data_IF_663702058234
#
_entry.id   IF_663702058234
#
_cell.length_a   1.000
_cell.length_b   1.000
_cell.length_c   1.000
_cell.angle_alpha   90.00
_cell.angle_beta   90.00
_cell.angle_gamma   90.00
#
_symmetry.space_group_name_H-M   'P 1'
#
loop_
_entity.id
_entity.type
_entity.pdbx_description
1 polymer ?
#
# COMPACT_ATOMS: atom_id res chain seq x y z
N UNK A 1 1.45 8.09 8.31
CA UNK A 1 0.61 7.06 7.50
C UNK A 1 -1.11 7.81 7.66
N UNK A 2 -2.29 7.79 6.86
CA UNK A 2 -3.26 8.21 7.19
C UNK A 2 -3.71 6.93 6.83
N UNK A 3 -4.86 6.61 7.49
CA UNK A 3 -5.98 5.43 7.20
C UNK A 3 -7.23 5.82 7.18
N UNK A 4 -7.79 6.07 6.40
CA UNK A 4 -9.35 6.25 6.49
C UNK A 4 -10.22 5.51 5.96
N UNK A 5 -11.45 5.10 6.87
CA UNK A 5 -12.09 4.19 6.68
C UNK A 5 -13.55 4.47 6.58
N UNK A 6 -14.15 4.19 5.19
CA UNK A 6 -15.88 4.17 4.63
C UNK A 6 -16.55 3.35 5.17
N UNK A 7 -17.83 3.44 5.20
CA UNK A 7 -18.52 2.54 4.95
C UNK A 7 -18.47 1.25 4.31
N UNK A 8 -18.60 2.04 2.53
CA UNK A 8 -18.60 0.72 1.48
C UNK A 8 -17.81 0.97 0.21
N UNK A 9 -17.59 0.37 -0.48
CA UNK A 9 -16.04 0.75 -1.62
C UNK A 9 -16.68 1.82 -2.35
N UNK A 10 -18.02 2.28 -2.48
CA UNK A 10 -18.57 3.24 -3.37
C UNK A 10 -18.25 4.46 -2.36
N UNK A 11 -18.27 4.77 -1.20
CA UNK A 11 -17.51 5.92 -0.21
C UNK A 11 -16.27 6.15 -0.55
N UNK A 12 -15.39 4.72 -0.10
CA UNK A 12 -14.04 4.67 -0.49
C UNK A 12 -13.34 5.53 -1.88
N UNK A 13 -14.34 4.75 -3.20
CA UNK A 13 -13.43 5.28 -4.35
C UNK A 13 -13.65 6.87 -4.53
N UNK A 14 -15.38 7.14 -3.73
CA UNK A 14 -15.61 8.70 -3.84
C UNK A 14 -14.44 9.71 -3.84
N UNK A 15 -14.04 9.08 -2.06
CA UNK A 15 -13.08 9.68 -1.36
C UNK A 15 -12.16 9.78 -2.46
N UNK A 16 -11.14 8.85 -2.75
CA UNK A 16 -9.97 9.10 -3.29
C UNK A 16 -10.29 9.44 -4.70
N UNK A 17 -11.39 9.73 -5.40
CA UNK A 17 -11.65 10.30 -6.66
C UNK A 17 -11.65 11.79 -6.54
N UNK A 18 -12.88 12.18 -5.10
CA UNK A 18 -12.62 14.10 -4.65
C UNK A 18 -11.08 14.51 -4.88
N UNK A 19 -10.48 13.53 -3.66
CA UNK A 19 -8.58 13.64 -3.02
C UNK A 19 -7.83 14.22 -4.39
N UNK A 20 -7.83 12.83 -5.68
CA UNK A 20 -7.35 13.21 -7.13
C UNK A 20 -7.84 14.49 -7.32
N UNK A 21 -8.63 14.89 -7.36
CA UNK A 21 -9.54 15.86 -8.12
C UNK A 21 -8.95 17.50 -7.65
N UNK A 22 -8.97 17.91 -6.03
CA UNK A 22 -8.61 18.31 -4.99
C UNK A 22 -7.21 18.64 -4.91
N UNK A 23 -6.04 17.21 -5.48
CA UNK A 23 -4.48 17.69 -5.41
C UNK A 23 -4.45 18.26 -7.01
N UNK A 24 -5.09 17.81 -7.68
CA UNK A 24 -4.71 18.31 -9.26
C UNK A 24 -5.00 19.58 -9.75
N UNK A 25 -6.58 20.41 -8.83
CA UNK A 25 -6.91 21.61 -9.07
C UNK A 25 -5.85 22.50 -8.43
N UNK A 26 -5.41 22.23 -7.24
CA UNK A 26 -4.58 22.44 -5.58
C UNK A 26 -3.22 22.64 -7.09
N UNK A 27 -2.47 21.72 -7.50
CA UNK A 27 -1.80 22.15 -8.02
C UNK A 27 -1.68 22.79 -9.52
N UNK A 28 -2.51 22.76 -10.19
CA UNK A 28 -3.04 24.23 -10.91
C UNK A 28 -1.93 23.28 -12.12
N UNK A 29 -2.21 22.55 -12.73
CA UNK A 29 -0.73 22.34 -13.90
C UNK A 29 -0.99 23.04 -15.30
N UNK A 30 0.72 23.12 -15.57
CA UNK A 30 0.60 24.10 -16.96
C UNK A 30 1.14 22.76 -17.73
N UNK A 31 1.53 23.04 -19.02
CA UNK A 31 1.94 22.54 -20.11
C UNK A 31 3.32 22.28 -19.81
N UNK A 32 3.84 23.18 -18.93
CA UNK A 32 5.57 23.31 -18.43
C UNK A 32 6.14 22.69 -16.98
N UNK A 33 4.43 22.14 -16.73
CA UNK A 33 4.42 21.76 -15.31
C UNK A 33 3.54 20.81 -15.37
N UNK A 34 3.46 20.38 -15.90
CA UNK A 34 2.43 18.86 -16.04
C UNK A 34 2.12 18.15 -14.22
N UNK A 35 0.95 17.32 -14.07
CA UNK A 35 0.66 16.62 -13.06
C UNK A 35 1.13 15.14 -13.00
N UNK A 36 1.98 14.35 -12.72
CA UNK A 36 2.32 13.38 -12.92
C UNK A 36 1.91 12.72 -12.11
N UNK A 37 0.34 11.55 -12.43
CA UNK A 37 0.00 10.48 -11.80
C UNK A 37 0.11 9.10 -12.04
N UNK A 38 0.54 8.38 -10.99
CA UNK A 38 0.64 7.31 -11.48
C UNK A 38 -0.68 6.27 -10.99
N UNK A 39 -1.05 5.11 -11.92
CA UNK A 39 -2.29 4.65 -12.13
C UNK A 39 -2.01 2.88 -11.94
N UNK A 40 -2.92 2.13 -11.59
CA UNK A 40 -3.13 1.17 -11.10
C UNK A 40 -4.23 0.01 -12.10
N UNK A 41 -4.52 -1.19 -12.29
CA UNK A 41 -6.09 -1.31 -13.03
C UNK A 41 -6.60 -2.27 -12.21
N UNK A 42 -6.53 -3.09 -12.78
CA UNK A 42 -7.43 -3.99 -11.46
C UNK A 42 -9.54 -3.61 -11.32
N UNK A 43 -9.97 -4.48 -10.44
CA UNK A 43 -11.23 -4.28 -9.72
C UNK A 43 -11.26 -3.07 -8.83
N UNK A 44 -10.50 -2.91 -8.29
CA UNK A 44 -10.61 -1.93 -7.06
C UNK A 44 -10.86 -0.24 -7.72
N UNK A 45 -9.82 0.06 -8.64
CA UNK A 45 -10.06 0.99 -9.20
C UNK A 45 -10.73 1.59 -9.89
N UNK A 46 -12.14 0.87 -10.42
CA UNK A 46 -13.40 0.91 -11.72
C UNK A 46 -13.64 1.99 -11.12
N UNK A 47 -14.12 2.03 -9.46
CA UNK A 47 -15.08 3.01 -9.65
C UNK A 47 -14.75 4.58 -9.01
N UNK A 48 -13.36 4.39 -8.95
CA UNK A 48 -12.43 5.51 -8.80
C UNK A 48 -12.33 6.20 -9.74
N UNK A 49 -12.60 5.66 -11.19
CA UNK A 49 -12.28 5.84 -12.58
C UNK A 49 -14.13 6.20 -13.04
N UNK A 50 -14.96 5.95 -12.75
CA UNK A 50 -15.87 6.26 -12.89
C UNK A 50 -16.57 7.45 -12.31
N UNK A 51 -16.15 7.69 -11.46
CA UNK A 51 -16.39 9.39 -10.60
C UNK A 51 -15.29 10.23 -11.08
N UNK A 52 -14.22 10.01 -11.35
CA UNK A 52 -13.28 10.64 -12.12
C UNK A 52 -13.62 11.04 -13.69
N UNK A 53 -14.39 10.10 -14.33
CA UNK A 53 -15.04 10.64 -15.58
C UNK A 53 -16.00 11.74 -15.29
N UNK A 54 -17.08 11.22 -14.20
CA UNK A 54 -18.47 11.45 -14.30
C UNK A 54 -17.93 13.55 -13.56
N UNK A 55 -16.60 13.58 -12.96
CA UNK A 55 -16.63 14.92 -12.44
C UNK A 55 -16.12 15.65 -13.73
N UNK A 56 -15.21 15.17 -14.49
CA UNK A 56 -14.67 15.46 -16.15
C UNK A 56 -15.56 16.14 -16.43
N UNK A 57 -16.83 15.20 -17.15
CA UNK A 57 -17.72 15.80 -17.61
C UNK A 57 -18.56 16.78 -17.28
N UNK A 58 -18.61 16.73 -16.26
CA UNK A 58 -19.13 18.16 -15.43
C UNK A 58 -18.76 19.03 -15.24
N UNK A 59 -17.32 19.17 -15.67
CA UNK A 59 -16.39 20.51 -15.87
C UNK A 59 -15.61 20.20 -14.52
N UNK A 60 -15.73 19.62 -13.44
CA UNK A 60 -15.27 19.82 -12.55
C UNK A 60 -13.19 19.88 -12.20
N UNK A 61 -12.59 19.43 -13.61
CA UNK A 61 -11.62 18.74 -13.53
C UNK A 61 -10.90 18.63 -14.64
N UNK A 62 -9.88 19.00 -15.43
CA UNK A 62 -9.50 18.46 -16.72
C UNK A 62 -8.00 17.68 -16.82
N UNK A 63 -7.74 16.40 -17.62
CA UNK A 63 -6.67 16.29 -17.49
C UNK A 63 -5.60 16.27 -19.06
N UNK A 64 -6.12 17.59 -19.34
CA UNK A 64 -5.13 17.85 -20.44
C UNK A 64 -3.43 17.89 -20.13
N UNK A 65 -3.44 18.36 -19.23
CA UNK A 65 -2.03 18.63 -18.39
C UNK A 65 -1.44 17.79 -17.30
N UNK A 66 -2.57 16.80 -17.54
CA UNK A 66 -2.06 15.43 -16.56
C UNK A 66 -0.88 14.25 -17.44
N UNK A 67 0.12 14.21 -16.89
CA UNK A 67 0.73 13.08 -17.16
C UNK A 67 0.57 11.35 -16.35
N UNK A 68 0.50 10.46 -17.08
CA UNK A 68 -0.41 9.32 -16.21
C UNK A 68 1.47 8.23 -16.45
N UNK A 69 1.32 7.22 -15.48
CA UNK A 69 2.03 6.36 -15.66
C UNK A 69 1.41 5.23 -15.11
N UNK A 70 1.16 4.17 -15.86
CA UNK A 70 0.44 3.02 -15.12
C UNK A 70 1.71 2.17 -14.59
N UNK A 71 1.02 1.31 -13.66
CA UNK A 71 1.96 0.34 -12.54
C UNK A 71 3.01 -0.67 -13.16
N UNK A 72 2.07 -1.38 -14.53
CA UNK A 72 2.76 -2.64 -15.27
C UNK A 72 1.98 -3.03 -16.22
N UNK A 73 2.07 -3.83 -17.22
CA UNK A 73 1.32 -4.85 -18.10
C UNK A 73 1.88 -6.04 -18.58
N UNK A 74 0.87 -6.96 -18.66
CA UNK A 74 1.48 -8.33 -19.16
C UNK A 74 2.33 -8.45 -20.35
N UNK A 75 3.66 -9.33 -19.76
CA UNK A 75 4.50 -9.56 -21.09
C UNK A 75 3.58 -10.42 -22.17
N UNK A 76 4.01 -10.27 -23.65
CA UNK A 76 3.62 -11.03 -24.94
C UNK A 76 1.74 -11.28 -24.48
N UNK A 77 1.12 -10.33 -24.11
CA UNK A 77 -0.38 -9.95 -24.33
C UNK A 77 -0.23 -8.93 -25.76
N UNK A 78 -1.37 -9.28 -26.32
CA UNK A 78 -1.53 -8.18 -27.63
C UNK A 78 -2.43 -6.71 -26.84
N UNK A 79 -1.57 -5.90 -27.58
CA UNK A 79 -2.13 -4.66 -26.69
C UNK A 79 -3.35 -4.19 -27.31
N UNK A 80 -3.90 -4.79 -27.98
CA UNK A 80 -5.42 -4.40 -28.40
C UNK A 80 -6.62 -5.63 -27.51
N UNK A 81 -5.62 -6.95 -27.39
CA UNK A 81 -6.24 -7.75 -26.22
C UNK A 81 -7.53 -7.10 -25.38
N UNK A 82 -8.32 -8.03 -24.92
CA UNK A 82 -9.27 -6.89 -24.17
C UNK A 82 -8.48 -7.38 -22.29
N UNK A 83 -8.28 -7.95 -22.31
CA UNK A 83 -7.77 -7.89 -20.66
C UNK A 83 -6.30 -7.89 -20.70
N UNK A 84 -5.72 -6.67 -21.63
CA UNK A 84 -4.01 -5.77 -21.65
C UNK A 84 -4.73 -4.69 -20.57
N UNK A 85 -3.77 -4.17 -19.93
CA UNK A 85 -3.95 -3.32 -19.33
C UNK A 85 -4.09 -2.01 -19.97
N UNK A 86 -3.19 -1.95 -21.42
CA UNK A 86 -3.67 -0.96 -22.26
C UNK A 86 -4.93 -0.96 -22.51
N UNK A 87 -5.59 -1.81 -22.77
CA UNK A 87 -7.39 -2.09 -23.10
C UNK A 87 -8.13 -1.71 -21.59
N UNK A 88 -7.65 -2.29 -20.67
CA UNK A 88 -8.00 -2.05 -19.38
C UNK A 88 -8.13 -0.02 -18.91
N UNK A 89 -7.46 -0.11 -19.04
CA UNK A 89 -7.56 1.49 -19.08
C UNK A 89 -7.96 2.69 -19.72
N UNK A 90 -7.80 2.35 -21.26
CA UNK A 90 -8.69 3.19 -22.62
C UNK A 90 -10.34 2.77 -21.94
N UNK A 91 -10.77 1.32 -21.68
CA UNK A 91 -11.86 1.44 -21.56
C UNK A 91 -12.90 1.96 -20.44
N UNK A 92 -11.82 2.07 -19.09
CA UNK A 92 -12.41 2.47 -18.20
C UNK A 92 -12.05 3.82 -17.63
N UNK A 93 -10.83 4.40 -18.52
CA UNK A 93 -10.44 5.83 -18.16
C UNK A 93 -10.26 7.22 -19.70
N UNK A 94 -9.24 6.11 -20.08
CA UNK A 94 -8.50 7.37 -21.17
C UNK A 94 -9.11 8.12 -22.24
N UNK A 95 -10.56 6.91 -22.92
CA UNK A 95 -11.45 7.39 -23.79
C UNK A 95 -12.63 8.29 -23.24
N UNK A 96 -12.30 8.60 -21.79
CA UNK A 96 -13.41 9.12 -21.23
C UNK A 96 -13.62 10.47 -20.93
N UNK A 97 -11.76 11.03 -20.72
CA UNK A 97 -11.35 12.23 -20.18
C UNK A 97 -10.42 12.95 -21.34
N UNK A 98 -10.16 14.35 -21.25
CA UNK A 98 -8.90 15.05 -22.04
C UNK A 98 -7.61 14.81 -21.93
N UNK A 99 -7.42 13.47 -21.40
CA UNK A 99 -5.94 13.62 -21.31
C UNK A 99 -5.28 13.38 -22.73
N UNK A 100 -3.91 13.91 -23.26
CA UNK A 100 -3.36 13.78 -24.15
C UNK A 100 -2.61 12.57 -23.96
N UNK A 101 -3.14 11.83 -25.63
CA UNK A 101 -2.12 10.44 -26.18
C UNK A 101 -0.87 10.60 -25.50
N UNK A 102 0.06 11.45 -25.86
CA UNK A 102 1.48 11.37 -25.70
C UNK A 102 1.68 11.46 -24.13
N UNK A 103 0.64 12.08 -23.05
CA UNK A 103 1.18 12.02 -21.93
C UNK A 103 0.59 10.92 -21.08
N UNK A 104 0.29 9.60 -21.74
CA UNK A 104 -0.46 8.36 -21.16
C UNK A 104 1.42 7.59 -21.74
N UNK A 105 1.26 7.11 -20.54
CA UNK A 105 2.60 5.79 -20.51
C UNK A 105 2.04 4.84 -19.50
N UNK A 106 2.25 3.73 -20.06
CA UNK A 106 1.85 2.43 -19.75
C UNK A 106 3.50 1.48 -20.27
N UNK A 107 3.64 0.54 -19.32
CA UNK A 107 4.69 -0.34 -20.29
C UNK A 107 4.39 -1.15 -21.22
N UNK A 108 5.58 -1.43 -22.10
CA UNK A 108 5.29 -2.34 -23.26
C UNK A 108 5.56 -3.50 -23.23
N UNK A 109 4.86 -4.05 -22.78
CA UNK A 109 4.80 -6.07 -22.34
C UNK A 109 5.30 -6.59 -23.76
N UNK A 110 5.53 -6.70 -24.76
CA UNK A 110 5.94 -6.66 -26.06
C UNK A 110 7.11 -6.08 -26.80
N UNK A 111 7.93 -5.37 -26.17
CA UNK A 111 9.40 -4.94 -26.51
C UNK A 111 9.89 -5.75 -26.82
N UNK A 112 10.91 -6.05 -27.60
CA UNK A 112 12.02 -6.88 -28.40
C UNK A 112 13.08 -7.35 -26.90
N UNK A 113 13.40 -6.14 -26.27
CA UNK A 113 14.32 -5.78 -24.99
C UNK A 113 13.34 -5.41 -23.96
N UNK A 114 12.65 -6.29 -23.13
CA UNK A 114 11.60 -5.92 -22.07
C UNK A 114 13.07 -4.95 -20.76
N UNK A 115 13.93 -5.68 -20.76
CA UNK A 115 15.12 -4.52 -19.59
C UNK A 115 14.93 -3.26 -19.69
N UNK A 116 15.26 -3.08 -21.44
CA UNK A 116 15.39 -1.72 -21.94
C UNK A 116 14.29 -1.02 -22.12
N UNK A 117 13.15 -1.37 -21.98
CA UNK A 117 11.74 -1.20 -21.83
C UNK A 117 11.11 -0.71 -20.30
N UNK A 118 11.90 -1.29 -19.29
CA UNK A 118 12.03 -1.22 -18.25
C UNK A 118 13.28 0.06 -17.38
N UNK A 119 13.73 0.12 -18.16
CA UNK A 119 15.19 1.22 -17.64
C UNK A 119 14.50 2.45 -18.78
N UNK A 120 13.93 2.76 -19.72
CA UNK A 120 13.23 3.80 -20.66
C UNK A 120 12.01 4.42 -19.83
N UNK A 121 11.25 2.96 -19.05
CA UNK A 121 10.16 3.75 -18.32
C UNK A 121 10.87 4.42 -17.07
N UNK A 122 11.54 3.79 -16.30
CA UNK A 122 12.36 4.70 -15.21
C UNK A 122 12.80 6.03 -15.75
N UNK A 123 13.34 6.27 -16.81
CA UNK A 123 13.89 7.79 -17.35
C UNK A 123 12.68 8.40 -17.98
N UNK A 124 11.69 7.88 -18.50
CA UNK A 124 10.47 8.39 -18.13
C UNK A 124 9.82 9.65 -17.14
N UNK A 125 9.80 9.06 -16.01
CA UNK A 125 9.20 9.00 -14.92
C UNK A 125 10.44 10.49 -14.36
N UNK A 126 11.38 10.15 -14.69
CA UNK A 126 12.71 11.14 -14.11
C UNK A 126 12.41 12.25 -15.09
N UNK A 127 12.25 12.38 -16.20
CA UNK A 127 12.19 13.48 -17.10
C UNK A 127 10.41 14.13 -17.28
N UNK A 128 10.03 13.19 -16.68
CA UNK A 128 8.67 13.88 -15.58
C UNK A 128 8.48 14.81 -14.18
N UNK A 129 9.70 15.07 -13.61
CA UNK A 129 9.88 15.72 -12.66
C UNK A 129 9.43 14.20 -11.50
N UNK A 130 9.35 13.42 -12.18
CA UNK A 130 8.90 11.85 -10.99
C UNK A 130 7.36 11.86 -10.84
N UNK A 131 7.09 11.25 -9.89
CA UNK A 131 5.58 11.02 -9.69
C UNK A 131 4.79 12.14 -8.68
N UNK A 132 3.81 12.61 -8.42
CA UNK A 132 3.28 13.68 -8.11
C UNK A 132 2.40 12.97 -6.84
N UNK A 133 1.28 12.13 -7.25
CA UNK A 133 0.80 11.07 -6.93
C UNK A 133 0.42 9.77 -7.40
N UNK A 134 0.69 8.69 -6.69
CA UNK A 134 0.47 7.45 -7.44
C UNK A 134 -0.48 6.81 -6.22
N UNK A 135 -1.48 6.40 -7.81
CA UNK A 135 -2.95 5.54 -6.67
C UNK A 135 -2.30 3.96 -6.93
N UNK A 136 -2.39 3.33 -5.76
CA UNK A 136 -2.47 1.82 -5.94
C UNK A 136 -3.27 1.02 -5.36
N UNK A 137 -3.47 -0.43 -5.43
CA UNK A 137 -4.21 -1.17 -4.83
C UNK A 137 -2.92 -2.34 -4.38
N UNK A 138 -4.01 -3.31 -3.93
CA UNK A 138 -3.24 -3.61 -3.01
C UNK A 138 -3.43 -5.28 -3.48
N UNK A 139 -3.13 -6.79 -3.81
CA UNK A 139 -2.99 -8.07 -3.27
C UNK A 139 -3.66 -8.42 -2.30
N UNK A 140 -3.80 -10.06 -2.51
CA UNK A 140 -4.77 -10.35 -1.10
C UNK A 140 -3.17 -10.96 -0.49
N UNK A 141 -2.13 -11.23 -1.10
CA UNK A 141 -1.06 -11.31 -0.88
C UNK A 141 0.19 -10.48 -0.02
N UNK A 142 -0.68 -9.19 -0.38
CA UNK A 142 -0.24 -7.95 0.33
C UNK A 142 0.98 -7.29 -0.76
N UNK A 143 0.69 -7.52 -2.14
CA UNK A 143 1.82 -6.80 -3.50
C UNK A 143 1.11 -5.97 -3.36
N UNK A 144 1.95 -4.81 -3.97
CA UNK A 144 1.76 -3.25 -4.71
C UNK A 144 2.06 -3.56 -6.15
N UNK A 145 1.46 -3.16 -6.80
CA UNK A 145 1.64 -3.98 -8.65
C UNK A 145 2.35 -5.19 -8.46
N UNK A 146 2.72 -5.70 -9.68
CA UNK A 146 3.60 -7.18 -9.53
C UNK A 146 4.46 -7.15 -8.67
N UNK A 147 4.35 -6.41 -7.96
CA UNK A 147 5.82 -6.48 -7.12
C UNK A 147 5.57 -8.10 -5.52
N UNK A 148 5.25 -9.06 -5.76
CA UNK A 148 5.12 -10.14 -5.36
C UNK A 148 5.94 -10.48 -4.27
N UNK A 149 5.34 -11.22 -2.90
CA UNK A 149 5.97 -11.91 -1.76
C UNK A 149 7.84 -12.44 -2.28
N UNK A 150 8.09 -11.77 -1.66
CA UNK A 150 10.07 -12.40 -1.53
C UNK A 150 10.33 -10.71 -2.56
N UNK A 151 9.59 -10.11 -2.99
CA UNK A 151 10.38 -8.87 -4.14
C UNK A 151 11.19 -7.74 -3.35
N UNK A 152 12.62 -7.20 -3.78
CA UNK A 152 13.16 -6.16 -3.12
C UNK A 152 12.34 -5.38 -2.77
N UNK A 153 12.07 -4.77 -1.31
CA UNK A 153 11.42 -3.45 -1.04
C UNK A 153 12.79 -1.74 -1.65
N UNK A 154 13.57 -2.32 -2.21
CA UNK A 154 14.78 -1.52 -3.19
C UNK A 154 14.30 -1.23 -4.73
N UNK A 155 13.51 -2.28 -5.04
CA UNK A 155 13.41 -2.79 -6.31
C UNK A 155 12.70 -1.61 -7.06
N UNK A 156 13.49 -1.75 -8.50
CA UNK A 156 13.04 -0.96 -9.53
C UNK A 156 12.30 -1.72 -10.61
N UNK A 157 11.72 -0.79 -11.58
CA UNK A 157 10.72 -1.24 -12.80
C UNK A 157 11.59 -2.80 -13.25
N UNK A 158 11.23 -3.34 -13.34
CA UNK A 158 11.50 -4.95 -13.95
C UNK A 158 10.58 -6.03 -14.82
N UNK A 159 11.10 -6.71 -15.29
CA UNK A 159 10.42 -7.99 -15.57
C UNK A 159 10.22 -8.92 -14.08
N UNK A 160 8.49 -9.66 -14.17
CA UNK A 160 8.68 -9.89 -12.87
C UNK A 160 7.51 -11.43 -13.24
N UNK A 161 8.15 -12.44 -13.08
CA UNK A 161 7.09 -13.63 -13.05
C UNK A 161 5.89 -13.68 -12.35
N UNK A 162 4.42 -13.99 -12.32
CA UNK A 162 3.35 -13.71 -11.58
C UNK A 162 3.27 -15.21 -10.42
N UNK A 163 3.58 -15.05 -9.49
CA UNK A 163 2.79 -16.08 -8.11
C UNK A 163 1.88 -16.83 -8.77
N UNK A 164 1.61 -18.06 -8.57
CA UNK A 164 0.58 -18.57 -8.49
C UNK A 164 -1.04 -18.04 -8.00
N UNK A 165 -0.96 -17.34 -6.61
CA UNK A 165 -1.96 -16.78 -6.35
C UNK A 165 -2.12 -16.37 -6.98
N UNK A 166 -1.70 -15.15 -7.42
CA UNK A 166 -1.80 -14.06 -8.72
C UNK A 166 -2.68 -14.48 -10.09
N UNK A 167 -1.87 -15.84 -10.90
CA UNK A 167 -2.29 -16.33 -11.42
C UNK A 167 -4.12 -16.93 -11.27
N UNK A 168 -4.02 -17.24 -10.65
CA UNK A 168 -5.31 -17.87 -9.99
C UNK A 168 -6.77 -17.07 -9.94
N UNK A 169 -5.87 -15.52 -9.00
CA UNK A 169 -6.97 -14.34 -9.12
C UNK A 169 -7.08 -13.82 -10.44
N UNK A 170 -6.19 -13.88 -11.40
CA UNK A 170 -6.74 -13.16 -12.54
C UNK A 170 -7.28 -14.27 -13.73
N UNK A 171 -6.81 -15.32 -13.43
CA UNK A 171 -7.90 -16.13 -14.15
C UNK A 171 -9.18 -16.21 -14.41
N UNK A 172 -10.03 -15.61 -13.74
CA UNK A 172 -11.31 -14.98 -13.95
C UNK A 172 -11.50 -13.73 -15.13
N UNK A 173 -10.18 -13.31 -15.60
CA UNK A 173 -10.18 -12.44 -16.77
C UNK A 173 -10.32 -13.67 -17.66
N UNK A 174 -9.46 -14.40 -17.89
CA UNK A 174 -9.23 -14.94 -19.34
C UNK A 174 -10.09 -16.15 -19.05
N UNK A 175 -11.46 -16.03 -18.93
CA UNK A 175 -12.59 -17.58 -18.84
C UNK A 175 -12.25 -18.52 -17.72
N UNK A 176 -11.45 -18.14 -16.45
CA UNK A 176 -11.05 -19.01 -15.57
C UNK A 176 -10.21 -20.50 -16.63
N UNK A 177 -9.54 -19.64 -17.34
CA UNK A 177 -8.78 -20.89 -17.86
C UNK A 177 -6.98 -20.28 -17.36
N UNK A 178 -6.39 -21.10 -16.75
CA UNK A 178 -4.89 -20.78 -15.97
C UNK A 178 -3.76 -20.49 -17.00
N UNK A 179 -4.09 -21.46 -18.05
CA UNK A 179 -3.27 -21.55 -19.04
C UNK A 179 -3.01 -20.50 -20.16
N UNK A 180 -4.51 -19.57 -20.00
CA UNK A 180 -4.28 -18.43 -20.74
C UNK A 180 -4.12 -17.00 -20.42
N UNK A 181 -3.62 -16.90 -19.02
CA UNK A 181 -3.27 -15.98 -17.88
C UNK A 181 -1.47 -15.43 -18.43
N UNK A 182 -0.75 -14.46 -18.61
CA UNK A 182 0.76 -14.25 -19.14
C UNK A 182 1.34 -14.68 -17.79
N UNK A 183 2.33 -15.21 -18.07
CA UNK A 183 3.20 -16.10 -16.87
C UNK A 183 3.74 -14.59 -16.40
N UNK A 184 4.02 -13.73 -17.06
CA UNK A 184 5.02 -12.66 -17.03
C UNK A 184 4.46 -11.09 -17.36
N UNK A 185 4.99 -10.25 -16.10
CA UNK A 185 4.71 -8.45 -16.31
C UNK A 185 5.72 -8.20 -16.59
N UNK A 186 5.61 -6.81 -16.97
CA UNK A 186 6.33 -5.57 -16.48
C UNK A 186 5.78 -5.20 -15.30
N UNK A 187 6.54 -4.77 -15.01
CA UNK A 187 6.12 -4.06 -13.00
C UNK A 187 7.05 -2.26 -12.81
N UNK A 188 6.66 -1.49 -12.47
CA UNK A 188 7.26 -1.28 -11.25
C UNK A 188 7.73 -1.04 -10.17
N UNK A 189 9.09 -1.11 -9.85
CA UNK A 189 9.35 -1.68 -8.71
C UNK A 189 9.04 -1.04 -7.24
N UNK A 190 9.00 -1.33 -5.89
CA UNK A 190 8.40 -0.83 -4.75
C UNK A 190 9.19 0.19 -4.19
N UNK A 191 10.67 0.16 -4.77
CA UNK A 191 11.05 2.21 -4.60
C UNK A 191 10.80 2.87 -6.06
N UNK A 192 9.96 2.34 -6.94
CA UNK A 192 9.41 3.36 -7.91
C UNK A 192 8.25 3.76 -7.63
N UNK A 193 7.47 3.12 -6.64
CA UNK A 193 6.33 3.92 -5.77
C UNK A 193 6.91 4.15 -5.00
N UNK A 194 7.57 4.13 -4.27
CA UNK A 194 8.23 5.10 -2.72
C UNK A 194 8.78 6.44 -3.21
N UNK A 195 9.28 6.66 -4.27
CA UNK A 195 9.79 7.76 -5.14
C UNK A 195 8.69 8.54 -5.39
N UNK A 196 7.23 8.53 -5.31
CA UNK A 196 6.28 9.73 -5.61
C UNK A 196 6.45 10.34 -4.33
N UNK A 197 5.96 11.35 -4.44
CA UNK A 197 5.52 12.58 -3.54
C UNK A 197 4.25 11.69 -2.55
N UNK A 198 3.62 11.74 -3.22
CA UNK A 198 2.57 10.73 -1.94
C UNK A 198 1.77 9.60 -2.91
N UNK A 199 1.37 8.55 -2.27
CA UNK A 199 0.72 7.55 -2.21
C UNK A 199 -0.65 7.51 -1.55
N UNK A 200 -1.27 7.09 -2.69
CA UNK A 200 -2.31 6.85 -2.12
C UNK A 200 -3.24 5.17 -2.34
N UNK A 201 -3.62 4.18 -1.59
CA UNK A 201 -3.83 2.88 -1.78
C UNK A 201 -5.13 2.37 -1.28
N UNK A 202 -6.16 2.24 -2.83
CA UNK A 202 -7.59 1.66 -2.28
C UNK A 202 -7.45 0.51 -1.92
N UNK A 203 -8.25 -0.14 -0.85
CA UNK A 203 -8.30 -1.49 -0.25
C UNK A 203 -9.76 -1.69 0.08
N UNK A 204 -10.64 -2.49 -0.40
CA UNK A 204 -11.71 -2.95 -0.46
C UNK A 204 -12.06 -3.89 -0.60
N UNK A 205 -13.03 -4.95 0.54
CA UNK A 205 -13.73 -6.10 0.89
C UNK A 205 -12.83 -7.07 1.71
N UNK A 206 -13.62 -7.92 2.38
CA UNK A 206 -13.28 -8.57 3.69
C UNK A 206 -11.97 -9.97 3.21
N UNK A 207 -11.73 -9.95 1.43
CA UNK A 207 -10.88 -10.92 0.83
C UNK A 207 -9.45 -9.94 1.30
N UNK A 208 -9.11 -8.89 1.66
CA UNK A 208 -7.83 -8.08 1.74
C UNK A 208 -8.07 -7.64 3.16
N UNK A 209 -8.71 -8.17 4.22
CA UNK A 209 -8.32 -7.73 5.08
C UNK A 209 -6.54 -8.18 6.08
N UNK A 210 -6.71 -9.68 6.08
CA UNK A 210 -5.39 -9.84 6.34
C UNK A 210 -4.39 -9.22 5.58
N UNK A 211 -4.25 -9.11 4.50
CA UNK A 211 -3.58 -8.16 3.53
C UNK A 211 -3.25 -6.52 4.32
N UNK A 212 -4.28 -5.89 4.57
CA UNK A 212 -4.45 -5.14 5.54
C UNK A 212 -3.19 -4.85 6.89
N UNK A 213 -3.94 -5.38 7.37
CA UNK A 213 -3.62 -6.10 8.98
C UNK A 213 -1.70 -6.22 8.34
N UNK A 214 -1.30 -7.09 8.03
CA UNK A 214 0.03 -7.69 7.72
C UNK A 214 0.67 -6.37 7.08
N UNK A 215 0.14 -5.13 6.30
CA UNK A 215 0.71 -4.22 6.16
C UNK A 215 1.10 -3.22 6.77
N UNK A 216 -0.32 -2.82 8.05
CA UNK A 216 -0.05 -1.73 8.81
C UNK A 216 -0.09 -1.28 10.24
N UNK A 217 0.12 -2.93 10.63
CA UNK A 217 -0.20 -3.56 12.26
C UNK A 217 1.20 -4.65 12.25
N UNK A 218 1.83 -5.47 11.12
CA UNK A 218 2.52 -5.67 10.85
C UNK A 218 4.11 -4.67 10.55
N UNK A 219 5.29 -5.83 11.03
CA UNK A 219 6.32 -4.80 10.69
C UNK A 219 6.79 -4.83 8.56
N UNK A 220 7.68 -3.88 8.66
CA UNK A 220 8.19 -3.77 7.39
C UNK A 220 8.91 -5.27 6.52
N UNK A 221 8.22 -5.82 5.84
CA UNK A 221 8.62 -7.15 5.57
C UNK A 221 8.30 -7.55 4.00
N UNK A 222 9.14 -7.97 3.11
CA UNK A 222 9.16 -8.11 1.50
C UNK A 222 8.08 -9.16 1.34
N UNK A 223 7.45 -9.99 2.09
CA UNK A 223 6.62 -11.46 1.90
C UNK A 223 4.97 -10.04 1.59
N UNK A 224 5.10 -9.00 2.68
CA UNK A 224 4.24 -8.28 2.17
C UNK A 224 4.48 -7.00 2.22
N UNK A 225 4.84 -6.75 0.58
CA UNK A 225 5.57 -5.36 -0.25
C UNK A 225 4.81 -4.27 0.21
N UNK A 226 3.41 -3.90 0.35
CA UNK A 226 2.99 -3.26 0.94
C UNK A 226 3.41 -2.70 2.24
N UNK A 227 3.70 -3.28 3.08
CA UNK A 227 4.50 -2.62 4.30
C UNK A 227 5.37 -1.61 4.04
N UNK A 228 5.95 -1.78 2.98
CA UNK A 228 7.22 -0.54 2.53
C UNK A 228 6.06 0.86 2.76
N UNK A 229 5.28 0.87 2.81
CA UNK A 229 4.37 1.72 3.07
C UNK A 229 4.65 2.63 4.81
N UNK A 230 5.10 1.88 5.08
CA UNK A 230 5.51 2.80 6.22
C UNK A 230 6.39 3.76 6.65
N UNK A 231 7.27 3.33 5.64
CA UNK A 231 8.48 4.05 5.16
C UNK A 231 8.16 5.82 4.58
N UNK A 232 7.63 5.43 3.76
CA UNK A 232 7.10 6.45 2.78
C UNK A 232 6.21 8.15 3.63
N UNK A 233 6.99 9.02 3.25
CA UNK A 233 6.48 10.21 4.32
C UNK A 233 5.06 10.38 4.49
N UNK A 234 4.50 10.43 2.72
CA UNK A 234 3.27 10.72 3.00
C UNK A 234 2.08 9.62 2.31
N UNK A 235 2.16 8.26 2.55
CA UNK A 235 1.07 7.58 2.66
C UNK A 235 -0.48 7.94 2.85
N UNK A 236 -1.19 7.58 2.05
CA UNK A 236 -2.83 7.16 2.31
C UNK A 236 -3.40 5.97 1.98
N UNK A 237 -3.55 5.45 2.95
CA UNK A 237 -4.39 4.01 2.96
C UNK A 237 -6.12 4.41 2.61
N UNK A 238 -7.10 4.43 2.01
CA UNK A 238 -8.41 3.95 1.92
C UNK A 238 -9.10 2.95 2.07
N UNK A 239 -9.85 2.56 2.89
CA UNK A 239 -10.66 1.62 3.18
C UNK A 239 -11.93 1.47 3.23
N UNK A 240 -12.56 0.39 3.06
CA UNK A 240 -13.95 -0.07 3.28
C UNK A 240 -13.95 -0.51 4.72
N UNK A 241 -14.83 -0.82 5.61
CA UNK A 241 -15.33 -1.27 6.62
C UNK A 241 -14.94 -2.89 6.70
N UNK A 242 -15.50 -3.67 5.60
CA UNK A 242 -15.30 -4.82 5.62
C UNK A 242 -13.73 -5.28 5.54
N UNK A 243 -12.56 -3.84 4.41
CA UNK A 243 -11.20 -4.05 4.86
C UNK A 243 -10.54 -4.21 6.10
N UNK A 244 -11.33 -3.50 7.26
CA UNK A 244 -10.66 -3.77 8.33
C UNK A 244 -11.10 -4.65 9.49
N UNK A 245 -11.61 -5.96 8.66
CA UNK A 245 -12.17 -7.32 9.55
C UNK A 245 -11.15 -8.15 10.63
N UNK A 246 -9.66 -7.77 9.99
CA UNK A 246 -8.63 -8.53 10.87
C UNK A 246 -7.83 -7.22 11.37
N UNK A 247 -7.84 -6.35 11.91
CA UNK A 247 -7.41 -5.35 12.01
C UNK A 247 -7.61 -5.28 13.67
N UNK A 248 -7.19 -4.88 14.83
CA UNK A 248 -6.83 -4.53 16.12
C UNK A 248 -8.67 -3.05 15.89
N UNK A 249 -9.26 -3.42 16.84
CA UNK A 249 -10.58 -2.58 17.43
C UNK A 249 -9.93 -1.02 17.93
N UNK A 250 -8.63 -1.58 18.46
CA UNK A 250 -7.96 0.02 18.72
C UNK A 250 -7.27 1.04 17.70
N UNK A 251 -6.65 0.28 16.71
CA UNK A 251 -6.38 0.39 15.43
C UNK A 251 -7.38 1.27 14.80
N UNK A 252 -8.54 0.44 14.92
CA UNK A 252 -9.65 1.20 13.68
C UNK A 252 -10.40 2.55 14.58
N UNK A 253 -10.53 2.55 15.63
CA UNK A 253 -10.64 3.36 17.25
C UNK A 253 -9.67 4.81 16.38
N UNK A 254 -8.64 4.51 16.77
CA UNK A 254 -7.39 5.31 16.66
C UNK A 254 -7.17 5.71 15.49
N UNK A 255 -7.28 5.37 14.24
CA UNK A 255 -7.49 6.26 12.77
C UNK A 255 -9.13 6.64 12.77
N UNK A 256 -10.11 6.34 12.99
CA UNK A 256 -10.99 7.12 13.17
C UNK A 256 -11.21 8.47 14.18
N UNK A 257 -10.70 8.51 14.75
CA UNK A 257 -10.68 9.70 15.92
C UNK A 257 -9.67 10.71 15.32
N UNK A 258 -8.43 10.12 14.81
CA UNK A 258 -7.64 11.14 13.99
C UNK A 258 -8.36 12.17 12.94
N UNK A 259 -9.07 11.05 12.29
CA UNK A 259 -9.65 11.87 11.07
C UNK A 259 -10.66 12.40 11.84
N UNK A 260 -11.72 12.83 12.55
CA UNK A 260 -12.23 13.39 13.26
C UNK A 260 -12.17 14.75 13.68
N UNK A 261 -10.91 14.67 14.23
CA UNK A 261 -10.17 16.06 14.68
C UNK A 261 -9.38 16.58 13.40
N UNK A 262 -8.71 15.83 13.10
CA UNK A 262 -8.67 16.76 11.63
C UNK A 262 -9.06 17.24 10.88
N UNK A 263 -10.40 16.62 10.67
CA UNK A 263 -11.72 17.30 9.87
C UNK A 263 -12.18 18.43 10.75
N UNK A 264 -12.24 18.26 11.98
CA UNK A 264 -12.54 19.60 12.98
C UNK A 264 -11.82 20.64 12.99
N UNK A 265 -10.69 20.53 12.98
CA UNK A 265 -9.55 21.82 12.86
C UNK A 265 -8.86 22.12 11.77
N UNK A 266 -9.76 21.44 10.12
CA UNK A 266 -9.24 22.22 9.08
C UNK A 266 -8.12 21.70 9.20
N UNK A 267 -7.14 20.87 9.67
CA UNK A 267 -5.97 20.87 9.14
C UNK A 267 -5.73 19.71 8.18
N UNK A 268 -5.00 20.62 6.62
CA UNK A 268 -4.49 19.74 5.90
C UNK A 268 -2.99 19.96 5.78
N UNK A 269 -2.77 18.81 5.67
CA UNK A 269 -0.72 17.89 5.39
C UNK A 269 -0.48 18.79 3.96
N UNK A 270 0.50 19.42 4.60
CA UNK A 270 1.80 20.39 3.31
C UNK A 270 2.12 18.96 2.59
N UNK A 271 1.91 18.96 1.56
CA UNK A 271 3.03 17.99 0.58
C UNK A 271 4.25 19.15 -0.14
N UNK A 272 5.35 18.14 0.07
CA UNK A 272 6.73 19.06 -0.09
C UNK A 272 6.77 19.95 -1.60
N UNK A 273 7.04 20.64 -2.19
CA UNK A 273 7.07 21.57 -3.04
C UNK A 273 8.55 20.78 -4.06
N UNK A 274 9.49 20.34 -3.69
CA UNK A 274 10.46 19.28 -3.98
C UNK A 274 10.80 17.77 -3.53
N UNK A 275 11.40 17.33 -4.13
CA UNK A 275 11.70 16.04 -3.08
C UNK A 275 12.37 16.14 -1.95
N UNK A 276 13.04 17.19 -1.40
CA UNK A 276 14.30 17.41 -0.83
C UNK A 276 13.76 18.23 0.45
N UNK A 277 13.08 19.57 -0.25
CA UNK A 277 12.55 20.65 0.46
C UNK A 277 11.96 20.41 1.64
N UNK A 278 12.41 20.19 2.76
CA UNK A 278 11.95 20.02 4.55
C UNK A 278 10.85 21.72 4.94
N UNK A 279 11.50 22.97 3.71
CA UNK A 279 10.76 23.88 4.75
C UNK A 279 10.74 25.00 3.14
N UNK A 280 9.32 25.20 3.37
CA UNK A 280 9.00 26.52 1.83
C UNK A 280 8.21 27.42 3.57
N UNK A 281 9.77 28.46 3.16
CA UNK A 281 8.79 29.63 4.35
C UNK A 281 7.33 30.20 3.58
N UNK A 282 6.78 30.02 4.75
CA UNK A 282 5.15 30.04 4.98
C UNK A 282 4.29 29.48 6.10
N UNK A 283 4.22 31.04 7.20
CA UNK A 283 3.42 30.52 8.49
C UNK A 283 2.68 29.91 8.49
N UNK A 284 3.04 28.36 9.53
CA UNK A 284 1.84 27.38 9.80
C UNK A 284 0.63 28.61 10.26
N UNK A 285 -0.24 28.22 9.38
CA UNK A 285 -1.40 28.91 9.91
C UNK A 285 -1.75 27.75 10.68
N UNK A 286 -1.48 27.67 12.36
CA UNK A 286 -1.91 27.13 13.37
C UNK A 286 -3.38 26.96 13.14
N UNK A 287 -4.64 26.44 13.26
CA UNK A 287 -5.65 27.00 13.35
C UNK A 287 -5.89 27.66 14.48
N UNK A 288 -6.67 28.86 14.32
CA UNK A 288 -6.82 29.68 15.38
C UNK A 288 -7.61 28.67 16.75
N UNK A 289 -7.42 28.97 18.03
CA UNK A 289 -7.59 28.33 19.05
C UNK A 289 -9.24 28.28 19.28
N UNK A 290 -10.39 27.38 18.22
CA UNK A 290 -11.77 27.14 18.55
C UNK A 290 -11.62 26.23 20.05
N UNK A 291 -12.34 26.67 20.69
CA UNK A 291 -12.83 26.17 22.03
C UNK A 291 -14.16 25.19 21.49
N UNK A 292 -13.99 24.39 20.65
CA UNK A 292 -15.02 23.36 20.45
C UNK A 292 -14.74 22.36 22.15
N UNK A 293 -16.27 22.58 22.28
CA UNK A 293 -16.30 21.86 23.85
C UNK A 293 -16.56 20.56 23.77
N UNK A 294 -15.59 19.76 23.24
CA UNK A 294 -15.57 18.19 23.02
C UNK A 294 -15.05 18.04 24.53
N UNK A 295 -15.09 17.58 25.48
CA UNK A 295 -14.34 16.61 26.30
C UNK A 295 -14.02 15.33 25.88
N UNK A 296 -12.79 15.12 25.61
CA UNK A 296 -12.20 13.91 25.52
C UNK A 296 -12.23 13.29 26.51
N UNK A 297 -13.10 12.12 27.32
CA UNK A 297 -13.62 11.66 28.18
C UNK A 297 -11.89 10.94 28.10
N UNK A 298 -11.02 11.54 29.41
CA UNK A 298 -9.98 10.71 29.31
C UNK A 298 -10.75 9.49 30.64
N UNK A 299 -10.67 8.45 30.44
CA UNK A 299 -11.03 7.51 31.47
C UNK A 299 -9.77 7.93 32.96
N UNK A 300 -10.95 8.27 33.95
CA UNK A 300 -9.92 7.97 34.87
C UNK A 300 -9.58 6.95 35.39
N UNK A 301 -8.36 6.18 34.30
CA UNK A 301 -7.55 5.41 35.41
C UNK A 301 -7.12 6.11 36.73
N UNK A 302 -7.58 4.87 37.56
CA UNK A 302 -7.48 4.94 38.99
C UNK A 302 -5.45 4.25 38.96
N UNK A 303 -4.79 4.92 39.16
CA UNK A 303 -3.42 4.62 38.70
C UNK A 303 -3.17 3.66 40.24
N UNK A 304 -3.90 3.56 41.24
CA UNK A 304 -3.90 3.00 42.43
C UNK A 304 -3.90 1.65 42.26
N UNK A 305 -4.16 0.91 41.08
CA UNK A 305 -3.99 -0.58 40.92
C UNK A 305 -3.36 -0.69 39.93
N UNK A 306 -1.94 -0.48 40.03
CA UNK A 306 -1.18 -1.22 39.90
C UNK A 306 0.54 -0.88 40.21
N UNK A 307 0.07 -1.54 41.94
CA UNK A 307 1.41 -2.40 42.29
C UNK A 307 2.09 -3.15 41.41
N UNK A 308 3.12 -2.67 40.42
CA UNK A 308 4.12 -4.29 39.95
C UNK A 308 4.60 -4.42 40.68
N UNK A 309 4.93 -5.70 40.93
CA UNK A 309 5.55 -6.29 41.89
C UNK A 309 6.69 -6.22 42.33
N UNK A 310 7.18 -5.07 42.92
CA UNK A 310 8.92 -5.07 43.24
C UNK A 310 9.67 -6.26 42.98
N UNK A 311 9.93 -6.32 41.42
CA UNK A 311 11.10 -7.17 41.66
C UNK A 311 12.13 -7.05 42.26
N UNK A 312 12.87 -7.76 43.83
CA UNK A 312 13.96 -8.08 44.22
C UNK A 312 15.11 -8.21 43.07
N UNK A 313 15.83 -7.07 43.37
CA UNK A 313 17.24 -8.15 42.67
C UNK A 313 18.13 -9.56 43.37
N UNK A 314 17.87 -10.75 42.20
CA UNK A 314 18.22 -11.80 42.91
C UNK A 314 19.84 -11.87 43.77
N UNK A 315 20.48 -10.68 44.31
CA UNK A 315 21.68 -10.44 45.23
C UNK A 315 21.18 -10.56 46.71
N UNK A 316 19.83 -10.58 46.57
CA UNK A 316 18.98 -10.42 48.16
C UNK A 316 18.66 -11.91 48.57
N UNK A 317 18.77 -12.82 48.00
CA UNK A 317 18.46 -14.32 48.14
C UNK A 317 19.26 -14.85 48.96
N UNK A 318 20.65 -14.48 49.28
CA UNK A 318 21.77 -15.33 49.84
C UNK A 318 22.30 -14.79 51.05
N UNK A 319 21.28 -14.82 52.08
CA UNK A 319 21.77 -14.95 53.31
C UNK A 319 22.08 -16.41 53.66
N UNK A 320 23.73 -16.58 53.86
CA UNK A 320 24.14 -17.86 54.18
C UNK A 320 23.63 -18.98 54.53
N UNK A 321 23.28 -20.16 55.30
CA UNK A 321 24.03 -20.95 55.83
C UNK A 321 23.84 -22.06 55.21
N UNK A 322 25.11 -23.50 54.93
CA UNK A 322 25.55 -24.52 54.61
C UNK A 322 25.91 -24.45 53.09
N UNK A 323 26.87 -23.75 53.47
CA UNK A 323 27.94 -24.67 51.93
C UNK A 323 28.78 -25.82 52.35
N UNK A 324 28.13 -27.30 52.24
CA UNK A 324 29.15 -28.27 52.31
C UNK A 324 29.33 -29.01 51.02
N UNK A 325 30.60 -29.42 50.85
CA UNK A 325 31.71 -29.60 49.75
C UNK A 325 31.41 -31.07 49.18
N UNK A 326 31.26 -31.20 48.03
CA UNK A 326 32.27 -32.17 46.98
C UNK A 326 31.96 -31.90 45.59
N UNK A 327 32.77 -32.30 44.33
CA UNK A 327 31.97 -31.78 42.63
C UNK A 327 31.86 -33.26 42.86
N UNK A 328 30.56 -33.27 41.68
CA UNK A 328 30.37 -34.32 40.66
C UNK A 328 31.46 -34.27 39.52
N UNK A 329 31.43 -35.34 39.24
CA UNK A 329 31.98 -36.05 38.13
C UNK A 329 31.26 -35.83 36.44
N UNK A 330 31.78 -35.54 35.61
CA UNK A 330 31.23 -35.07 34.36
C UNK A 330 31.84 -36.38 33.19
N UNK A 331 30.99 -37.66 33.63
CA UNK A 331 31.34 -38.95 33.24
C UNK A 331 30.33 -40.01 32.08
N UNK A 332 30.31 -39.56 30.93
CA UNK A 332 29.31 -40.84 30.22
C UNK A 332 27.94 -40.71 30.55
N UNK A 333 27.43 -40.02 28.98
CA UNK A 333 26.03 -41.25 28.94
C UNK A 333 26.29 -41.87 27.00
N UNK A 334 26.01 -42.90 27.52
CA UNK A 334 26.16 -43.63 25.99
C UNK A 334 24.82 -43.75 25.36
N UNK A 335 25.21 -43.88 23.99
CA UNK A 335 23.93 -44.38 22.97
C UNK A 335 22.79 -44.68 23.37
N UNK A 336 21.94 -45.07 22.86
CA UNK A 336 20.48 -46.16 22.66
C UNK A 336 19.54 -45.53 21.64
N UNK A 337 19.39 -46.16 21.37
CA UNK A 337 18.96 -46.54 19.58
C UNK A 337 17.18 -46.68 19.21
N UNK A 338 17.24 -45.33 18.31
CA UNK A 338 16.06 -45.42 17.42
C UNK A 338 14.71 -46.78 17.68
N UNK A 339 13.89 -46.60 17.95
CA UNK A 339 12.54 -47.05 17.46
C UNK A 339 11.84 -46.79 16.31
N UNK A 340 11.78 -47.52 15.36
CA UNK A 340 11.08 -47.07 13.86
C UNK A 340 9.22 -47.73 13.93
N UNK A 341 8.78 -46.58 13.73
CA UNK A 341 6.88 -46.73 13.78
C UNK A 341 6.79 -47.51 12.64
N UNK A 342 6.15 -48.72 12.63
CA UNK A 342 5.65 -49.15 11.28
C UNK A 342 3.94 -49.01 11.34
N UNK A 343 3.20 -48.63 10.36
CA UNK A 343 2.11 -48.53 9.83
C UNK A 343 1.38 -49.52 10.19
N UNK A 344 0.01 -50.07 10.54
CA UNK A 344 -0.90 -50.77 10.37
C UNK A 344 -2.41 -50.76 9.79
N UNK A 345 -2.64 -51.05 8.33
CA UNK A 345 -3.80 -51.05 7.51
C UNK A 345 -4.49 -52.39 8.23
N UNK A 346 -5.54 -52.14 8.12
CA UNK A 346 -6.30 -53.78 8.62
C UNK A 346 -8.12 -52.99 9.06
N UNK A 347 -8.81 -53.66 8.16
CA UNK A 347 -10.69 -53.96 8.22
C UNK A 347 -10.87 -53.26 7.90
#
# INVERSE_FOLDING_TARGET
MRLIIRDDPTAASKYIADYIIERINAFNPTSERPFVLGLPTGSSPVLIYQHLVQRHRAGMISFRNVVTFNMDEYVAIPRDHPESYHSFMYKHFFSHVDVKPDNINILNGNALDLELECHDYEEKIQRAGGIELFLGGIGPDGHIAFNEPGSSLRSRTRVKTLAYDTILANSRFFGNNLDQVPRMALTVGVQTVLDAREVVVIITGAHKALALQKCIEGGVNHMWTLSSLQMHPHPMIVVDEDATLELQVKTVKYFKSIEMVTNELGFRQKLPKKRDSLIGEGTLLAPGFQASGIKLAVPQFDISRSASPVLEPMSARLSGEEASSAPVDLGHIADQPSIRMSARVGG
#
